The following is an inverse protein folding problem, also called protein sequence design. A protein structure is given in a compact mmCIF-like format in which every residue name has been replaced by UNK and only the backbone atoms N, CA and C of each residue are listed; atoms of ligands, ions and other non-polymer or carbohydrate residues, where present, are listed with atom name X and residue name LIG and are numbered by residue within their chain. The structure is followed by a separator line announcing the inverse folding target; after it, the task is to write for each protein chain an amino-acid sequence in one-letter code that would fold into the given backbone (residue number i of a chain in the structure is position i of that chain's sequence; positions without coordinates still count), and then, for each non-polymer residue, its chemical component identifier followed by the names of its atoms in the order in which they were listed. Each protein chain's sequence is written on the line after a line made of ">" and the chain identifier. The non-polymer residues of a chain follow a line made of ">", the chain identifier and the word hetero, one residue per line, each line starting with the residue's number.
data_IF_300921587037
#
_entry.id   IF_300921587037
#
_cell.length_a   1.000
_cell.length_b   1.000
_cell.length_c   1.000
_cell.angle_alpha   90.00
_cell.angle_beta   90.00
_cell.angle_gamma   90.00
#
_symmetry.space_group_name_H-M   'P 1'
#
loop_
_entity.id
_entity.type
_entity.pdbx_description
1 polymer ?
#
# COMPACT_ATOMS: atom_id res chain seq x y z
N UNK A 1 -8.65 -20.15 16.73
CA UNK A 1 -7.53 -18.62 16.07
C UNK A 1 -6.18 -19.06 16.13
N UNK A 2 -5.19 -19.66 17.18
CA UNK A 2 -3.80 -19.71 16.79
C UNK A 2 -3.60 -20.67 15.83
N UNK A 3 -4.25 -21.15 15.81
CA UNK A 3 -3.78 -22.69 14.27
C UNK A 3 -4.28 -22.27 13.01
N UNK A 4 -4.96 -21.47 13.10
CA UNK A 4 -4.92 -20.83 11.70
C UNK A 4 -4.01 -20.27 10.91
N UNK A 5 -3.85 -20.78 9.60
CA UNK A 5 -2.68 -20.59 8.58
C UNK A 5 -3.11 -19.06 8.05
N UNK A 6 -2.06 -18.21 8.74
CA UNK A 6 -2.38 -16.37 8.22
C UNK A 6 -2.18 -16.25 6.68
N UNK A 7 -1.35 -16.96 6.19
CA UNK A 7 -1.45 -16.58 4.58
C UNK A 7 -3.06 -16.77 3.97
N UNK A 8 -3.48 -17.54 4.39
CA UNK A 8 -5.33 -18.14 4.50
C UNK A 8 -5.89 -17.02 4.89
N UNK A 9 -5.67 -16.44 5.93
CA UNK A 9 -6.78 -15.78 6.63
C UNK A 9 -5.99 -14.06 5.85
N UNK A 10 -4.54 -13.57 5.33
CA UNK A 10 -4.67 -12.73 4.49
C UNK A 10 -5.02 -12.60 3.19
N UNK A 11 -4.99 -13.87 2.52
CA UNK A 11 -6.16 -14.08 1.39
C UNK A 11 -7.56 -13.97 1.23
N UNK A 12 -8.17 -13.94 2.26
CA UNK A 12 -9.78 -14.15 2.13
C UNK A 12 -10.00 -12.04 2.89
N UNK A 13 -8.90 -11.37 3.13
CA UNK A 13 -8.47 -9.99 3.60
C UNK A 13 -8.81 -9.40 1.95
N UNK A 14 -7.54 -9.72 1.29
CA UNK A 14 -7.48 -9.46 -0.12
C UNK A 14 -8.61 -9.68 -0.95
N UNK A 15 -9.53 -10.58 -1.00
CA UNK A 15 -10.92 -11.01 -1.60
C UNK A 15 -11.55 -9.93 -1.02
N UNK A 16 -11.86 -10.10 0.35
CA UNK A 16 -12.77 -8.62 0.63
C UNK A 16 -12.59 -7.49 0.22
N UNK A 17 -11.07 -6.56 0.64
CA UNK A 17 -10.79 -5.52 -0.38
C UNK A 17 -11.42 -5.42 -1.68
N UNK A 18 -10.88 -6.35 -2.59
CA UNK A 18 -11.26 -6.54 -3.80
C UNK A 18 -13.22 -6.53 -4.01
N UNK A 19 -13.77 -7.43 -3.03
CA UNK A 19 -15.28 -6.99 -3.09
C UNK A 19 -15.83 -5.89 -3.12
N UNK A 20 -14.88 -4.73 -2.32
CA UNK A 20 -15.25 -3.23 -1.51
C UNK A 20 -14.80 -2.96 -2.96
N UNK A 21 -14.02 -3.13 -4.11
CA UNK A 21 -13.69 -2.01 -4.60
C UNK A 21 -12.76 -1.29 -4.40
N UNK A 22 -11.90 -1.47 -3.70
CA UNK A 22 -10.19 -1.09 -2.91
C UNK A 22 -9.77 -1.96 -3.59
N UNK A 23 -9.27 -1.41 -5.24
CA UNK A 23 -8.30 -2.79 -6.01
C UNK A 23 -7.01 -2.43 -5.33
N UNK A 24 -6.41 -1.21 -5.44
CA UNK A 24 -5.24 -0.72 -4.93
C UNK A 24 -4.55 -1.19 -3.24
N UNK A 25 -5.41 -1.58 -2.42
CA UNK A 25 -5.23 -1.88 -1.34
C UNK A 25 -5.05 -2.99 -1.32
N UNK A 26 -6.40 -4.00 -2.34
CA UNK A 26 -6.17 -5.57 -2.47
C UNK A 26 -4.60 -6.10 -2.73
N UNK A 27 -4.36 -5.29 -4.08
CA UNK A 27 -2.82 -5.66 -4.68
C UNK A 27 -1.71 -5.01 -3.61
N UNK A 28 -2.29 -4.42 -2.42
CA UNK A 28 -1.15 -4.18 -1.73
C UNK A 28 -0.95 -5.15 -0.74
N UNK A 29 -2.26 -5.64 -0.33
CA UNK A 29 -2.32 -7.04 0.28
C UNK A 29 -1.46 -8.56 -0.03
N UNK A 30 -2.43 -8.46 -1.33
CA UNK A 30 -1.93 -9.22 -2.39
C UNK A 30 0.20 -9.36 -2.36
N UNK A 31 0.79 -8.80 -2.23
CA UNK A 31 2.09 -8.44 -2.40
C UNK A 31 2.43 -8.52 -0.97
N UNK A 32 2.19 -8.26 -0.35
CA UNK A 32 2.47 -8.34 1.21
C UNK A 32 2.54 -10.05 1.37
N UNK A 33 1.11 -10.54 1.16
CA UNK A 33 0.98 -12.16 1.00
C UNK A 33 2.43 -12.98 0.60
N UNK A 34 2.60 -12.52 -0.60
CA UNK A 34 3.17 -13.20 -1.67
C UNK A 34 4.94 -12.97 -0.75
N UNK A 35 4.75 -11.88 -0.65
CA UNK A 35 6.67 -11.59 0.04
C UNK A 35 6.56 -12.79 1.30
N UNK A 36 5.54 -12.54 2.17
CA UNK A 36 5.58 -13.41 3.63
C UNK A 36 5.40 -15.23 3.48
N UNK A 37 4.30 -15.59 2.80
CA UNK A 37 4.26 -16.79 2.01
C UNK A 37 5.64 -17.38 1.79
N UNK A 38 6.73 -16.39 0.60
CA UNK A 38 8.01 -16.85 0.15
C UNK A 38 8.63 -17.25 1.49
N UNK A 39 8.91 -16.23 2.40
CA UNK A 39 9.75 -16.25 3.35
C UNK A 39 9.56 -16.91 4.14
N UNK A 40 8.28 -17.46 4.69
CA UNK A 40 8.31 -18.37 5.82
C UNK A 40 8.46 -19.92 4.32
N UNK A 41 8.14 -19.85 3.47
CA UNK A 41 8.50 -21.08 2.59
C UNK A 41 10.19 -21.84 2.93
N UNK A 42 11.00 -20.02 2.57
CA UNK A 42 12.28 -20.23 2.43
C UNK A 42 12.88 -20.14 3.37
N UNK A 43 12.49 -19.70 4.53
CA UNK A 43 12.98 -20.26 6.34
C UNK A 43 12.28 -20.69 6.80
N UNK A 44 12.00 -21.84 6.32
CA UNK A 44 11.18 -22.78 6.92
C UNK A 44 10.07 -23.03 8.02
N UNK A 45 9.70 -21.48 8.30
CA UNK A 45 8.83 -21.33 9.25
C UNK A 45 7.26 -21.37 9.34
N UNK A 46 6.91 -21.51 10.37
CA UNK A 46 5.18 -21.58 10.53
C UNK A 46 4.72 -20.18 10.25
N UNK A 47 3.98 -20.47 9.63
CA UNK A 47 2.87 -20.07 8.87
C UNK A 47 1.15 -19.52 9.42
N UNK A 48 1.48 -20.38 10.86
CA UNK A 48 0.43 -20.25 11.78
C UNK A 48 0.24 -18.72 12.57
N UNK A 49 -1.13 -17.74 12.38
CA UNK A 49 -1.41 -17.05 12.88
C UNK A 49 -0.80 -17.12 14.80
N UNK A 50 -0.70 -17.75 15.23
CA UNK A 50 -0.25 -17.71 16.59
C UNK A 50 1.38 -18.08 16.65
N UNK A 51 1.80 -18.09 15.74
CA UNK A 51 3.05 -17.86 15.98
C UNK A 51 4.28 -16.61 14.94
N UNK A 52 3.24 -16.14 14.84
CA UNK A 52 3.86 -14.40 14.31
C UNK A 52 3.82 -13.98 15.32
N UNK A 53 5.17 -13.66 15.77
CA UNK A 53 6.32 -13.43 16.82
C UNK A 53 6.67 -12.37 16.73
N UNK A 54 7.27 -11.10 17.31
CA UNK A 54 8.15 -9.99 16.82
C UNK A 54 9.60 -10.75 16.35
N UNK A 55 10.26 -11.47 16.98
CA UNK A 55 11.72 -12.18 16.36
C UNK A 55 11.11 -12.45 14.52
N UNK A 56 9.70 -13.03 14.00
CA UNK A 56 9.27 -13.72 12.87
C UNK A 56 9.44 -12.16 12.00
N UNK A 57 8.59 -11.00 12.48
CA UNK A 57 8.57 -10.18 11.85
C UNK A 57 9.82 -9.65 11.63
N UNK A 58 10.74 -9.66 12.94
CA UNK A 58 12.35 -8.46 12.23
C UNK A 58 13.26 -9.32 11.28
N UNK A 59 12.83 -10.89 11.02
CA UNK A 59 13.13 -11.65 10.70
C UNK A 59 12.69 -11.39 8.93
N UNK A 60 11.51 -10.98 8.72
CA UNK A 60 10.57 -10.94 7.67
C UNK A 60 11.40 -9.54 7.03
N UNK A 61 11.66 -8.53 8.31
CA UNK A 61 11.98 -7.07 7.72
C UNK A 61 13.26 -7.50 7.14
N UNK A 62 14.64 -8.20 7.59
CA UNK A 62 15.51 -8.67 7.11
C UNK A 62 15.26 -9.33 5.64
N UNK A 63 14.72 -10.44 5.55
CA UNK A 63 14.27 -10.74 4.36
C UNK A 63 14.14 -10.03 3.35
N UNK A 64 13.23 -9.36 3.16
CA UNK A 64 12.40 -7.85 2.49
C UNK A 64 13.77 -6.88 2.27
N UNK A 65 14.38 -6.89 2.97
CA UNK A 65 16.11 -5.38 2.98
C UNK A 65 17.19 -6.22 1.83
N UNK A 66 16.87 -8.24 2.11
CA UNK A 66 17.88 -8.61 1.27
C UNK A 66 17.75 -8.84 0.05
N UNK A 67 16.05 -8.87 -0.19
CA UNK A 67 15.38 -8.65 -1.68
C UNK A 67 16.17 -7.01 -2.53
N UNK A 68 17.04 -6.18 -1.67
CA UNK A 68 16.96 -5.05 -2.36
C UNK A 68 15.93 -4.39 -2.63
N UNK A 69 14.78 -4.84 -1.82
CA UNK A 69 13.76 -3.54 -1.87
C UNK A 69 13.85 -1.70 -1.11
N UNK A 70 13.29 -1.36 -1.64
CA UNK A 70 13.45 0.12 -1.17
C UNK A 70 13.01 0.27 0.32
N UNK A 71 13.63 1.21 0.98
CA UNK A 71 13.32 1.15 2.39
C UNK A 71 11.64 1.31 2.50
N UNK A 72 10.94 2.35 1.83
CA UNK A 72 9.64 2.78 1.76
C UNK A 72 8.52 1.70 1.34
N UNK A 73 9.25 0.74 0.25
CA UNK A 73 8.11 -0.06 -0.27
C UNK A 73 8.13 -1.39 1.08
N UNK A 74 9.59 -1.62 1.69
CA UNK A 74 9.69 -2.77 3.21
C UNK A 74 8.51 -1.73 4.31
N UNK A 75 8.58 -0.54 3.95
CA UNK A 75 7.64 -0.14 5.23
C UNK A 75 6.16 -0.56 4.74
N UNK A 76 5.74 -0.27 3.45
CA UNK A 76 4.90 -0.55 3.14
C UNK A 76 4.21 -2.02 3.55
N UNK A 77 4.96 -3.07 3.10
CA UNK A 77 5.06 -4.21 3.09
C UNK A 77 4.53 -4.20 4.66
N UNK A 78 5.35 -4.20 5.93
CA UNK A 78 5.35 -4.13 7.02
C UNK A 78 3.67 -3.98 7.44
N UNK A 79 3.77 -2.56 6.92
CA UNK A 79 2.62 -1.77 7.56
C UNK A 79 1.31 -2.40 7.22
N UNK A 80 1.14 -3.19 6.12
CA UNK A 80 0.25 -4.03 5.29
C UNK A 80 0.06 -5.49 6.31
N UNK A 81 0.99 -5.35 6.43
CA UNK A 81 1.55 -7.15 7.23
C UNK A 81 0.46 -6.88 8.77
N UNK A 82 0.82 -5.76 9.33
CA UNK A 82 0.14 -5.42 10.83
C UNK A 82 -1.29 -5.10 10.73
N UNK A 83 -1.43 -4.87 9.91
CA UNK A 83 -3.02 -4.33 9.46
C UNK A 83 -3.54 -5.72 9.45
N UNK A 84 -3.27 -5.99 8.63
CA UNK A 84 -3.51 -7.95 8.29
C UNK A 84 -3.93 -8.37 9.70
N UNK A 85 -2.60 -8.58 10.33
CA UNK A 85 -2.40 -9.14 12.06
C UNK A 85 -3.44 -8.85 12.24
N UNK A 86 -3.34 -7.43 12.81
CA UNK A 86 -4.77 -7.17 13.93
C UNK A 86 -5.79 -7.53 13.45
N UNK A 87 -6.31 -7.76 11.82
CA UNK A 87 -7.55 -7.72 11.54
C UNK A 87 -8.33 -9.37 11.64
N UNK A 88 -6.91 -10.18 11.83
CA UNK A 88 -6.96 -11.47 11.88
C UNK A 88 -7.40 -11.72 13.80
N UNK A 89 -6.54 -11.26 14.10
CA UNK A 89 -6.98 -10.65 15.49
C UNK A 89 -8.23 -10.30 15.98
N UNK A 90 -8.60 -9.48 15.61
CA UNK A 90 -10.35 -9.30 16.34
C UNK A 90 -11.01 -10.39 16.41
N UNK A 91 -11.24 -10.48 17.77
CA UNK A 91 -12.15 -11.75 18.54
C UNK A 91 -11.27 -12.49 19.26
N UNK A 92 -10.30 -12.60 18.70
CA UNK A 92 -9.52 -13.72 19.04
C UNK A 92 -9.02 -13.88 20.71
N UNK A 93 -10.01 -14.47 22.05
CA UNK A 93 -9.98 -14.01 23.04
C UNK A 93 -8.53 -14.53 23.91
N UNK A 94 -8.02 -15.19 22.97
CA UNK A 94 -6.28 -15.77 23.58
C UNK A 94 -5.17 -15.57 23.12
N UNK A 95 -5.48 -14.08 22.59
CA UNK A 95 -4.59 -13.65 22.03
C UNK A 95 -2.99 -13.39 22.91
N UNK A 96 -1.72 -13.71 22.67
CA UNK A 96 -0.71 -13.05 22.98
C UNK A 96 -0.54 -11.99 23.88
N UNK A 97 -0.18 -11.85 24.94
CA UNK A 97 -0.27 -11.01 25.48
C UNK A 97 1.16 -9.89 24.61
N UNK A 98 2.05 -10.57 23.88
CA UNK A 98 3.37 -10.16 23.15
C UNK A 98 2.71 -9.46 21.70
N UNK A 99 2.93 -8.21 21.56
CA UNK A 99 2.12 -7.63 20.34
C UNK A 99 3.43 -7.71 19.41
N UNK A 100 3.53 -8.49 18.40
CA UNK A 100 4.39 -8.34 17.15
C UNK A 100 4.84 -7.20 16.65
N UNK A 101 4.18 -6.08 16.66
CA UNK A 101 4.57 -4.94 15.69
C UNK A 101 4.56 -3.81 17.07
N UNK A 102 4.75 -4.38 18.13
CA UNK A 102 5.27 -3.23 19.08
C UNK A 102 5.92 -2.65 18.65
N UNK A 103 6.66 -1.00 19.34
CA UNK A 103 7.61 -0.57 19.50
C UNK A 103 8.57 -0.69 18.31
N UNK A 104 7.85 -0.87 17.12
CA UNK A 104 8.82 -1.35 15.77
C UNK A 104 7.92 0.69 15.26
N UNK A 105 9.64 1.07 14.85
CA UNK A 105 9.96 2.70 14.49
C UNK A 105 10.18 2.23 12.90
N UNK A 106 9.57 2.71 11.99
CA UNK A 106 9.75 2.20 10.49
C UNK A 106 10.26 3.62 10.01
N UNK A 107 11.93 3.63 9.77
CA UNK A 107 12.73 4.84 9.62
C UNK A 107 11.91 5.12 7.97
N UNK A 108 11.31 6.03 7.47
CA UNK A 108 11.08 6.88 6.57
C UNK A 108 12.10 7.36 5.62
N UNK A 109 12.39 6.89 4.12
CA UNK A 109 13.05 7.65 3.62
C UNK A 109 13.07 9.08 2.62
N UNK A 110 13.01 9.66 2.69
CA UNK A 110 12.64 11.52 1.98
C UNK A 110 12.66 10.73 0.25
N UNK A 111 11.34 10.81 -0.10
CA UNK A 111 11.32 10.61 -1.60
C UNK A 111 11.48 12.30 -2.37
N UNK A 112 12.43 12.07 -3.12
CA UNK A 112 12.21 13.66 -4.25
C UNK A 112 10.77 14.21 -4.47
N UNK A 113 10.50 15.46 -3.66
CA UNK A 113 9.21 15.89 -4.08
C UNK A 113 9.02 16.54 -5.47
N UNK A 114 8.60 15.63 -6.43
CA UNK A 114 7.75 16.09 -8.03
C UNK A 114 7.33 17.09 -7.60
N UNK A 115 6.87 18.50 -6.84
CA UNK A 115 6.40 19.29 -6.96
C UNK A 115 7.28 20.43 -7.76
N UNK A 116 6.21 20.99 -9.25
CA UNK A 116 6.88 22.10 -10.06
C UNK A 116 6.89 23.70 -9.81
N UNK A 117 7.28 24.39 -10.30
CA UNK A 117 7.30 26.05 -9.77
C UNK A 117 5.75 26.35 -10.72
N UNK A 118 4.94 27.61 -10.12
CA UNK A 118 3.70 27.86 -11.03
C UNK A 118 4.21 28.50 -11.68
N UNK A 119 5.48 28.49 -12.32
CA UNK A 119 5.70 29.00 -14.22
C UNK A 119 5.41 27.76 -15.42
N UNK A 120 5.59 26.50 -14.39
CA UNK A 120 5.77 25.14 -15.31
C UNK A 120 3.75 25.33 -15.21
N UNK A 121 3.22 25.15 -14.32
CA UNK A 121 1.85 25.84 -14.55
C UNK A 121 0.92 26.43 -15.54
N UNK A 122 2.08 27.76 -15.69
CA UNK A 122 1.47 28.64 -16.19
C UNK A 122 1.83 28.59 -18.19
N UNK A 123 3.14 27.98 -17.98
CA UNK A 123 3.53 27.80 -19.69
C UNK A 123 2.87 26.50 -19.73
N UNK A 124 2.37 25.52 -19.48
CA UNK A 124 1.52 24.56 -19.55
C UNK A 124 -0.18 25.50 -20.19
N UNK A 125 -0.28 26.07 -19.12
CA UNK A 125 -1.80 26.93 -19.76
C UNK A 125 -1.89 27.56 -21.02
N UNK A 126 -0.22 27.79 -21.41
CA UNK A 126 -0.14 28.61 -22.61
C UNK A 126 0.12 27.64 -23.82
N UNK A 127 -0.08 26.54 -23.66
CA UNK A 127 0.53 25.69 -25.12
C UNK A 127 -0.09 25.60 -26.29
N UNK A 128 -0.11 25.94 -27.34
CA UNK A 128 -1.33 25.36 -28.31
C UNK A 128 -1.19 24.30 -28.65
N UNK A 129 -2.20 23.91 -28.19
CA UNK A 129 -2.51 22.09 -28.52
C UNK A 129 -3.48 21.57 -29.37
N UNK A 130 -3.80 22.90 -30.46
CA UNK A 130 -5.43 22.49 -31.17
C UNK A 130 -5.31 21.50 -32.30
N UNK A 131 -4.03 20.60 -32.49
CA UNK A 131 -3.71 20.28 -33.37
C UNK A 131 -3.41 18.18 -32.67
N UNK A 132 -3.48 18.77 -31.00
CA UNK A 132 -3.23 17.25 -30.84
C UNK A 132 -4.02 17.13 -29.74
N UNK A 133 -5.54 16.84 -29.70
CA UNK A 133 -5.88 16.23 -29.10
C UNK A 133 -6.32 15.63 -27.51
N UNK A 134 -4.99 14.66 -27.38
CA UNK A 134 -4.66 13.79 -26.90
C UNK A 134 -4.30 14.62 -25.43
N UNK A 135 -3.02 15.77 -26.00
CA UNK A 135 -2.24 16.13 -25.40
C UNK A 135 -2.80 17.09 -24.56
N UNK A 136 -3.49 18.19 -25.32
CA UNK A 136 -4.91 19.03 -24.86
C UNK A 136 -5.40 18.62 -23.74
N UNK A 137 -6.83 17.27 -23.42
CA UNK A 137 -6.61 16.67 -22.70
C UNK A 137 -6.32 16.66 -21.24
N UNK A 138 -4.83 15.91 -21.99
CA UNK A 138 -4.07 16.03 -20.66
C UNK A 138 -3.21 16.87 -20.08
N UNK A 139 -3.41 18.09 -20.90
CA UNK A 139 -3.15 19.23 -19.99
C UNK A 139 -4.24 19.68 -19.59
N UNK A 140 -5.17 19.92 -19.71
CA UNK A 140 -6.70 20.25 -19.46
C UNK A 140 -7.08 19.74 -17.77
N UNK A 141 -6.83 18.81 -17.72
CA UNK A 141 -6.90 17.47 -16.76
C UNK A 141 -5.99 18.07 -15.87
N UNK A 142 -4.78 18.02 -16.09
CA UNK A 142 -3.63 18.72 -14.74
C UNK A 142 -4.06 20.15 -14.86
N UNK A 143 -4.28 20.73 -15.20
CA UNK A 143 -4.28 22.22 -15.12
C UNK A 143 -5.68 22.53 -14.08
N UNK A 144 -6.85 21.38 -14.52
CA UNK A 144 -7.85 21.20 -13.50
C UNK A 144 -7.61 20.82 -12.37
N UNK A 145 -6.96 19.77 -12.11
CA UNK A 145 -6.43 19.37 -10.89
C UNK A 145 -5.87 20.28 -10.17
N UNK A 146 -4.91 20.86 -10.98
CA UNK A 146 -4.48 22.00 -9.83
C UNK A 146 -5.25 23.25 -9.22
N UNK A 147 -6.05 23.84 -9.90
CA UNK A 147 -7.07 24.82 -9.76
C UNK A 147 -8.34 24.33 -8.63
N UNK A 148 -8.42 22.87 -8.59
CA UNK A 148 -9.26 22.25 -7.56
C UNK A 148 -8.17 21.67 -6.49
N UNK A 149 -7.42 22.31 -6.25
CA UNK A 149 -6.80 22.12 -5.22
C UNK A 149 -5.85 20.56 -4.98
N UNK A 150 -5.57 20.11 -6.24
CA UNK A 150 -4.81 18.74 -6.06
C UNK A 150 -5.51 17.76 -6.26
N UNK A 151 -6.80 17.83 -7.03
CA UNK A 151 -7.92 16.86 -6.83
C UNK A 151 -7.60 15.35 -7.88
N UNK A 152 -7.43 14.43 -7.27
CA UNK A 152 -6.64 13.20 -7.86
C UNK A 152 -7.38 12.77 -9.29
N UNK A 153 -6.91 12.19 -10.00
CA UNK A 153 -7.42 12.53 -11.47
C UNK A 153 -8.62 10.72 -11.03
N UNK A 154 -8.26 9.57 -10.24
CA UNK A 154 -9.25 9.10 -9.98
C UNK A 154 -11.00 9.84 -9.71
N UNK A 155 -11.10 10.81 -9.07
CA UNK A 155 -11.92 11.89 -8.78
C UNK A 155 -12.30 12.81 -9.55
N UNK A 156 -11.16 13.32 -10.41
CA UNK A 156 -11.27 13.92 -12.01
C UNK A 156 -12.52 13.38 -12.77
N UNK A 157 -12.24 11.78 -13.56
CA UNK A 157 -12.93 10.98 -13.87
C UNK A 157 -14.11 10.94 -13.50
N UNK A 158 -14.53 10.97 -12.36
CA UNK A 158 -16.05 10.48 -11.66
C UNK A 158 -16.73 11.45 -11.24
N UNK A 159 -16.33 12.90 -11.39
CA UNK A 159 -17.15 13.94 -11.66
C UNK A 159 -18.70 14.09 -12.26
N UNK A 160 -19.33 14.53 -11.70
CA UNK A 160 -20.73 14.80 -12.45
C UNK A 160 -21.49 16.17 -11.98
N UNK A 161 -23.07 16.20 -12.55
CA UNK A 161 -23.31 17.61 -12.48
C UNK A 161 -24.15 17.06 -11.04
N UNK A 162 -24.15 16.41 -10.35
CA UNK A 162 -24.28 16.10 -9.32
C UNK A 162 -23.87 16.04 -8.01
N UNK A 163 -22.17 16.34 -8.62
CA UNK A 163 -21.53 16.36 -7.23
C UNK A 163 -19.88 17.39 -7.18
#
# INVERSE_FOLDING_TARGET
>A
MRNKDFCILMLEQEKQKRSNGDESTADLYRATRNHFAAFIRERGKSGLLGDVTQDVVQEFIRYLKGKKLRVNSVNSYISNLRAMYNRACRGWKGRPEERPFEGMQLQREETVKRAVPVEVIKQMAALDLEEEPEKKLAVDMALFSFFACGMPFADIVRLSREN
#
